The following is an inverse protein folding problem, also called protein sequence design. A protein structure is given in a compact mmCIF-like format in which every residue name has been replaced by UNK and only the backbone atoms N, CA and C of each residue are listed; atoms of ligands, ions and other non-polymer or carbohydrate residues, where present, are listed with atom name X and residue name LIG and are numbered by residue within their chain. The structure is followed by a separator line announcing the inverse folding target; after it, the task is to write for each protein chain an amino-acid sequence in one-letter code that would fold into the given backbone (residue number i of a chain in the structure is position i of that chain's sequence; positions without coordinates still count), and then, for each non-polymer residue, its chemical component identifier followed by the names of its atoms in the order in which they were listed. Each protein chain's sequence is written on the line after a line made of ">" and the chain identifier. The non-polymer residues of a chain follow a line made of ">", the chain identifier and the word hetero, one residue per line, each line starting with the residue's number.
data_IF_070504912836
#
_entry.id   IF_070504912836
#
_cell.length_a   1.000
_cell.length_b   1.000
_cell.length_c   1.000
_cell.angle_alpha   90.00
_cell.angle_beta   90.00
_cell.angle_gamma   90.00
#
_symmetry.space_group_name_H-M   'P 1'
#
loop_
_entity.id
_entity.type
_entity.pdbx_description
1 polymer ?
#
# COMPACT_ATOMS: atom_id res chain seq x y z
N UNK A 1 31.16 -7.20 -13.78
CA UNK A 1 30.32 -8.55 -13.44
C UNK A 1 30.70 -9.54 -14.39
N UNK A 2 31.25 -11.05 -13.79
CA UNK A 2 30.87 -11.61 -15.04
C UNK A 2 29.74 -12.15 -15.67
N UNK A 3 29.07 -12.16 -16.42
CA UNK A 3 28.19 -12.29 -16.87
C UNK A 3 28.04 -13.96 -16.90
N UNK A 4 26.56 -14.91 -16.66
CA UNK A 4 27.18 -16.06 -17.05
C UNK A 4 25.95 -16.55 -18.26
N UNK A 5 26.69 -17.07 -18.99
CA UNK A 5 26.34 -17.79 -20.12
C UNK A 5 25.36 -18.97 -20.12
N UNK A 6 23.99 -18.84 -20.60
CA UNK A 6 23.49 -19.87 -20.56
C UNK A 6 23.70 -20.41 -22.45
N UNK A 7 23.76 -22.12 -21.90
CA UNK A 7 24.40 -23.35 -22.91
C UNK A 7 24.20 -22.67 -24.11
N UNK A 8 23.52 -21.91 -24.78
CA UNK A 8 23.41 -21.29 -26.40
C UNK A 8 23.80 -19.87 -27.15
N UNK A 9 24.25 -19.40 -25.84
CA UNK A 9 24.89 -17.97 -26.59
C UNK A 9 24.44 -16.79 -25.67
N UNK A 10 23.12 -16.81 -24.97
CA UNK A 10 22.41 -15.40 -23.92
C UNK A 10 23.29 -15.15 -22.94
N UNK A 11 24.19 -14.44 -23.10
CA UNK A 11 24.90 -13.52 -21.60
C UNK A 11 23.74 -13.16 -20.91
N UNK A 12 22.90 -13.17 -20.07
CA UNK A 12 22.47 -12.31 -18.83
C UNK A 12 23.86 -12.03 -17.90
N UNK A 13 23.88 -10.77 -18.15
CA UNK A 13 25.21 -9.96 -17.02
C UNK A 13 24.45 -9.36 -15.70
N UNK A 14 22.94 -9.25 -15.58
CA UNK A 14 22.64 -8.74 -14.76
C UNK A 14 22.46 -9.58 -13.62
N UNK A 15 22.77 -8.66 -11.88
CA UNK A 15 22.41 -9.52 -11.22
C UNK A 15 21.58 -10.20 -10.68
N UNK A 16 20.38 -10.24 -11.18
CA UNK A 16 18.87 -10.50 -10.81
C UNK A 16 18.20 -10.23 -11.71
N UNK A 17 17.31 -10.97 -12.35
CA UNK A 17 16.60 -11.49 -13.75
C UNK A 17 15.32 -12.60 -13.13
N UNK A 18 14.63 -12.95 -14.35
CA UNK A 18 13.37 -13.12 -14.27
C UNK A 18 13.42 -15.05 -14.91
N UNK A 19 12.75 -15.89 -14.29
CA UNK A 19 12.88 -17.33 -14.49
C UNK A 19 11.14 -17.32 -14.93
N UNK A 20 10.93 -17.94 -15.96
CA UNK A 20 9.53 -18.90 -16.36
C UNK A 20 9.60 -20.04 -16.66
N UNK A 21 8.40 -20.58 -16.15
CA UNK A 21 7.75 -22.17 -16.59
C UNK A 21 6.56 -21.86 -17.58
N UNK A 22 6.80 -22.51 -18.40
CA UNK A 22 5.49 -22.54 -19.47
C UNK A 22 4.49 -23.27 -18.81
N UNK A 23 3.24 -23.15 -19.28
CA UNK A 23 1.94 -24.26 -18.85
C UNK A 23 2.32 -24.91 -20.16
N UNK A 24 2.09 -26.13 -19.78
CA UNK A 24 2.96 -27.80 -20.56
C UNK A 24 2.41 -27.32 -22.26
N UNK A 25 1.19 -26.97 -22.74
CA UNK A 25 0.80 -26.71 -24.00
C UNK A 25 1.46 -25.45 -24.79
N UNK A 26 1.47 -24.33 -24.00
CA UNK A 26 1.83 -23.01 -24.19
C UNK A 26 3.67 -22.86 -24.52
N UNK A 27 4.90 -23.76 -24.30
CA UNK A 27 5.39 -23.86 -24.76
C UNK A 27 5.87 -23.43 -25.59
N UNK A 28 6.90 -22.14 -26.20
CA UNK A 28 7.42 -22.40 -27.29
C UNK A 28 8.12 -23.70 -28.65
N UNK A 29 8.30 -24.67 -27.65
CA UNK A 29 8.71 -26.28 -28.05
C UNK A 29 7.08 -26.59 -28.61
N UNK A 30 6.32 -26.61 -28.29
CA UNK A 30 4.68 -27.02 -28.53
C UNK A 30 3.86 -25.87 -29.14
N UNK A 31 4.01 -24.81 -28.95
CA UNK A 31 2.99 -23.89 -29.57
C UNK A 31 4.05 -22.99 -30.68
N UNK A 32 3.27 -23.13 -31.97
CA UNK A 32 4.26 -22.46 -33.15
C UNK A 32 3.91 -20.99 -32.94
N UNK A 33 2.85 -20.46 -32.67
CA UNK A 33 1.88 -19.42 -32.70
C UNK A 33 2.89 -18.23 -31.66
N UNK A 34 3.60 -19.06 -30.21
CA UNK A 34 4.03 -18.68 -29.18
C UNK A 34 5.54 -18.29 -29.47
N UNK A 35 6.12 -18.96 -30.74
CA UNK A 35 7.04 -19.56 -30.83
C UNK A 35 7.50 -18.04 -31.79
N UNK A 36 6.77 -18.33 -32.79
CA UNK A 36 7.10 -17.24 -33.98
C UNK A 36 6.61 -15.50 -33.36
N UNK A 37 5.69 -15.30 -32.10
CA UNK A 37 6.01 -14.42 -31.21
C UNK A 37 7.43 -13.79 -30.82
N UNK A 38 7.75 -15.04 -30.44
CA UNK A 38 9.07 -14.38 -29.42
C UNK A 38 10.06 -14.43 -30.46
N UNK A 39 10.11 -14.55 -31.84
CA UNK A 39 10.87 -14.64 -33.24
C UNK A 39 10.79 -12.94 -33.54
N UNK A 40 9.23 -12.26 -33.58
CA UNK A 40 9.28 -11.26 -34.10
C UNK A 40 9.78 -10.40 -33.07
N UNK A 41 9.76 -10.59 -31.97
CA UNK A 41 10.21 -9.59 -30.64
C UNK A 41 11.75 -9.67 -30.56
N UNK A 42 12.17 -11.03 -30.96
CA UNK A 42 13.73 -11.03 -30.59
C UNK A 42 14.10 -10.34 -32.21
N UNK A 43 13.74 -10.37 -33.31
CA UNK A 43 14.10 -9.24 -34.78
C UNK A 43 13.71 -7.97 -34.34
N UNK A 44 12.59 -7.18 -33.69
CA UNK A 44 12.21 -6.24 -33.35
C UNK A 44 12.72 -5.41 -32.48
N UNK A 45 13.65 -5.90 -31.16
CA UNK A 45 13.72 -5.23 -29.92
C UNK A 45 15.32 -6.25 -29.47
N UNK A 46 15.91 -6.93 -29.77
CA UNK A 46 16.35 -7.48 -28.89
C UNK A 46 17.77 -8.40 -29.72
N UNK A 47 18.21 -7.80 -31.27
CA UNK A 47 18.83 -8.51 -31.95
C UNK A 47 20.34 -8.59 -31.62
N UNK A 48 20.77 -7.23 -30.98
CA UNK A 48 22.07 -6.66 -30.94
C UNK A 48 22.21 -6.82 -29.34
N UNK A 49 21.13 -7.44 -28.44
CA UNK A 49 21.12 -7.31 -26.72
C UNK A 49 20.88 -8.46 -26.56
N UNK A 50 20.91 -9.54 -27.09
CA UNK A 50 21.10 -10.95 -26.99
C UNK A 50 19.37 -11.18 -26.84
N UNK A 51 19.00 -12.33 -28.26
CA UNK A 51 17.77 -13.01 -28.49
C UNK A 51 17.05 -13.63 -26.47
N UNK A 52 15.52 -13.87 -26.56
CA UNK A 52 14.92 -14.37 -25.51
C UNK A 52 15.01 -15.72 -26.32
N UNK A 53 15.07 -16.54 -27.00
CA UNK A 53 15.18 -17.52 -28.16
C UNK A 53 16.29 -17.90 -27.70
N UNK A 54 17.50 -17.39 -27.23
CA UNK A 54 18.83 -17.99 -26.24
C UNK A 54 18.68 -18.10 -24.96
N UNK A 55 18.01 -17.26 -24.66
CA UNK A 55 18.35 -17.11 -22.99
C UNK A 55 16.83 -17.76 -22.42
N UNK A 56 16.17 -18.41 -22.91
CA UNK A 56 15.33 -19.02 -22.15
C UNK A 56 15.61 -20.29 -21.41
N UNK A 57 14.86 -20.62 -20.38
CA UNK A 57 13.79 -19.69 -19.49
C UNK A 57 14.25 -18.57 -18.38
N UNK A 58 15.45 -18.06 -18.69
CA UNK A 58 16.00 -16.67 -18.22
C UNK A 58 15.36 -15.58 -19.12
N UNK A 59 14.82 -14.40 -18.21
CA UNK A 59 14.89 -13.44 -18.85
C UNK A 59 15.23 -12.02 -18.22
N UNK A 60 15.91 -10.74 -19.11
CA UNK A 60 16.48 -10.13 -18.58
C UNK A 60 14.64 -9.20 -17.94
N UNK A 61 14.43 -8.14 -16.91
CA UNK A 61 13.05 -7.62 -16.68
C UNK A 61 12.76 -6.80 -17.97
N UNK A 62 13.56 -6.26 -18.78
CA UNK A 62 12.97 -5.66 -19.97
C UNK A 62 12.29 -6.95 -20.89
N UNK A 63 12.86 -7.97 -21.15
CA UNK A 63 12.81 -8.73 -21.97
C UNK A 63 11.46 -9.63 -21.26
N UNK A 64 11.32 -9.97 -20.27
CA UNK A 64 9.81 -10.24 -19.50
C UNK A 64 8.77 -9.69 -19.81
N UNK A 65 9.23 -8.03 -19.55
CA UNK A 65 7.74 -7.29 -19.47
C UNK A 65 7.46 -6.96 -21.11
N UNK A 66 8.62 -6.92 -21.69
CA UNK A 66 7.99 -7.05 -23.18
C UNK A 66 7.02 -8.46 -23.81
N UNK A 67 8.17 -9.14 -22.97
CA UNK A 67 6.93 -10.50 -23.48
C UNK A 67 5.60 -10.81 -23.01
N UNK A 68 5.61 -10.22 -21.88
CA UNK A 68 4.47 -10.58 -20.57
C UNK A 68 3.20 -9.64 -21.81
N UNK A 69 3.28 -8.37 -22.34
CA UNK A 69 2.57 -7.54 -22.54
C UNK A 69 2.28 -7.94 -24.00
N UNK A 70 3.19 -8.71 -24.55
CA UNK A 70 3.17 -9.13 -26.20
C UNK A 70 1.88 -10.60 -26.12
N UNK A 71 2.30 -11.53 -24.79
CA UNK A 71 1.29 -12.82 -24.55
C UNK A 71 -0.26 -12.37 -24.43
N UNK A 72 -0.26 -10.92 -24.02
CA UNK A 72 -1.57 -10.52 -23.40
C UNK A 72 -2.30 -9.70 -24.59
N UNK A 73 -1.35 -9.20 -25.49
CA UNK A 73 -2.37 -8.22 -26.31
C UNK A 73 -2.65 -8.97 -27.72
N UNK A 74 -1.50 -10.68 -27.77
CA UNK A 74 -2.24 -11.06 -28.74
C UNK A 74 -2.98 -12.71 -28.08
N UNK A 75 -2.68 -12.64 -27.15
CA UNK A 75 -3.52 -14.00 -26.64
C UNK A 75 -4.65 -13.97 -25.85
N UNK A 76 -4.79 -12.65 -25.29
CA UNK A 76 -5.85 -12.34 -24.13
C UNK A 76 -5.15 -13.02 -23.05
N UNK A 77 -5.52 -13.00 -22.21
CA UNK A 77 -5.71 -13.70 -20.67
C UNK A 77 -4.67 -15.11 -20.68
N UNK A 78 -3.25 -14.49 -19.76
CA UNK A 78 -2.36 -15.96 -20.47
C UNK A 78 -1.82 -16.70 -19.27
N UNK A 79 -1.55 -17.41 -19.16
CA UNK A 79 -1.31 -17.44 -17.80
C UNK A 79 0.12 -19.13 -18.18
N UNK A 80 1.32 -17.97 -17.01
CA UNK A 80 2.41 -19.20 -16.94
C UNK A 80 2.27 -20.08 -15.89
N UNK A 81 2.89 -21.28 -15.86
CA UNK A 81 2.83 -22.03 -14.72
C UNK A 81 3.43 -21.71 -13.31
N UNK A 82 4.78 -20.94 -13.69
CA UNK A 82 5.04 -20.03 -12.66
C UNK A 82 6.13 -18.97 -13.28
N UNK A 83 6.22 -17.93 -12.78
CA UNK A 83 7.22 -16.82 -13.03
C UNK A 83 7.98 -16.41 -11.48
N UNK A 84 9.17 -16.38 -11.64
CA UNK A 84 10.16 -16.57 -10.49
C UNK A 84 11.67 -15.33 -10.35
N UNK A 85 11.94 -14.83 -9.83
CA UNK A 85 12.91 -13.58 -9.34
C UNK A 85 13.85 -15.11 -9.42
N UNK A 86 15.24 -14.38 -10.24
CA UNK A 86 16.42 -14.98 -9.90
C UNK A 86 17.84 -14.47 -9.92
N UNK A 87 18.47 -14.70 -9.35
CA UNK A 87 19.70 -13.95 -9.27
C UNK A 87 21.11 -14.99 -9.79
N UNK A 88 22.58 -14.11 -10.09
CA UNK A 88 22.94 -14.71 -10.56
C UNK A 88 24.24 -15.05 -8.76
N UNK A 89 24.40 -16.26 -8.66
CA UNK A 89 25.11 -16.61 -7.54
C UNK A 89 26.23 -17.18 -8.43
N UNK A 90 27.83 -16.59 -8.35
CA UNK A 90 28.70 -17.03 -8.84
C UNK A 90 29.08 -17.59 -10.15
N UNK A 91 28.28 -16.76 -10.49
CA UNK A 91 28.27 -17.29 -12.77
C UNK A 91 26.85 -18.45 -12.70
N UNK A 92 26.24 -18.39 -12.44
CA UNK A 92 25.22 -19.48 -11.97
C UNK A 92 24.00 -18.86 -11.64
N UNK A 93 22.17 -19.51 -12.33
CA UNK A 93 21.04 -18.81 -12.44
C UNK A 93 20.76 -19.95 -11.15
N UNK A 94 20.07 -19.16 -10.00
CA UNK A 94 19.07 -19.92 -9.47
C UNK A 94 17.80 -18.57 -8.64
N UNK A 95 17.23 -19.67 -8.42
CA UNK A 95 15.85 -19.66 -7.86
C UNK A 95 15.30 -20.25 -6.70
N UNK A 96 16.29 -20.35 -6.16
CA UNK A 96 16.31 -20.84 -4.32
C UNK A 96 16.04 -19.80 -3.71
N UNK A 97 15.21 -19.47 -2.69
CA UNK A 97 14.43 -18.93 -1.57
C UNK A 97 14.15 -17.59 -1.97
N UNK A 98 13.99 -17.81 -3.71
CA UNK A 98 13.43 -16.28 -4.64
C UNK A 98 12.03 -16.47 -4.04
N UNK A 99 11.15 -14.91 -3.81
CA UNK A 99 10.13 -14.67 -4.73
C UNK A 99 9.40 -15.76 -5.59
N UNK A 100 8.56 -16.21 -5.92
CA UNK A 100 7.98 -16.99 -7.05
C UNK A 100 6.17 -16.77 -6.71
N UNK A 101 5.88 -16.90 -8.02
CA UNK A 101 4.02 -17.08 -8.00
C UNK A 101 3.87 -18.03 -8.99
N UNK A 102 3.18 -19.32 -8.56
CA UNK A 102 2.48 -20.22 -9.76
C UNK A 102 1.07 -20.46 -9.03
N UNK A 103 0.06 -20.78 -10.04
CA UNK A 103 0.52 -20.28 -11.27
C UNK A 103 0.37 -18.70 -11.94
N UNK A 104 1.01 -18.61 -12.61
CA UNK A 104 1.15 -16.36 -13.07
C UNK A 104 0.59 -16.29 -13.83
N UNK A 105 -0.74 -15.54 -13.78
CA UNK A 105 -1.54 -14.71 -14.54
C UNK A 105 -1.26 -13.93 -14.81
N UNK A 106 -1.34 -13.74 -16.28
CA UNK A 106 -1.05 -12.26 -17.18
C UNK A 106 -2.35 -11.53 -17.87
N UNK A 107 -3.44 -10.63 -17.07
CA UNK A 107 -4.50 -10.63 -17.47
C UNK A 107 -4.96 -8.89 -17.58
N UNK A 108 -5.42 -8.19 -18.23
CA UNK A 108 -5.67 -6.64 -18.48
C UNK A 108 -5.55 -5.98 -17.15
N UNK A 109 -5.42 -6.70 -16.08
CA UNK A 109 -4.68 -6.19 -14.78
C UNK A 109 -3.29 -5.99 -14.62
N UNK A 110 -2.72 -6.98 -15.65
CA UNK A 110 -1.11 -6.90 -14.94
C UNK A 110 -0.89 -5.54 -15.60
N UNK A 111 0.29 -4.79 -14.77
CA UNK A 111 0.51 -4.08 -15.03
C UNK A 111 2.20 -3.91 -14.94
N UNK A 112 3.20 -4.32 -13.64
CA UNK A 112 4.49 -4.68 -13.96
C UNK A 112 4.93 -6.27 -12.90
N UNK A 113 5.68 -7.11 -13.36
CA UNK A 113 6.11 -7.87 -12.51
C UNK A 113 6.95 -7.97 -11.05
N UNK A 114 7.99 -6.81 -10.86
CA UNK A 114 7.80 -6.09 -9.68
C UNK A 114 6.77 -6.01 -8.48
N UNK A 115 6.03 -4.90 -8.84
CA UNK A 115 4.58 -5.09 -7.94
C UNK A 115 3.80 -6.83 -7.94
N UNK A 116 4.11 -7.80 -8.43
CA UNK A 116 3.54 -9.43 -8.23
C UNK A 116 4.31 -9.74 -7.37
N UNK A 117 6.25 -9.69 -7.83
CA UNK A 117 6.86 -10.40 -7.19
C UNK A 117 6.86 -9.58 -5.53
N UNK A 118 6.85 -8.03 -5.49
CA UNK A 118 6.60 -8.02 -4.05
C UNK A 118 5.59 -8.14 -3.30
N UNK A 119 4.59 -8.83 -3.65
CA UNK A 119 3.35 -8.91 -3.23
C UNK A 119 3.44 -10.27 -3.01
N UNK A 120 3.73 -11.58 -3.97
CA UNK A 120 4.12 -12.92 -3.73
C UNK A 120 5.03 -13.30 -2.27
N UNK A 121 6.23 -12.00 -2.08
CA UNK A 121 6.95 -12.11 -0.88
C UNK A 121 6.41 -12.08 0.35
N UNK A 122 5.37 -11.27 0.19
CA UNK A 122 4.47 -10.92 1.31
C UNK A 122 3.56 -11.93 1.91
N UNK A 123 2.93 -12.83 0.89
CA UNK A 123 1.88 -13.65 1.10
C UNK A 123 3.02 -14.98 1.37
N UNK A 124 4.11 -15.55 1.20
CA UNK A 124 4.99 -16.32 0.84
C UNK A 124 5.39 -17.41 2.62
N UNK A 125 5.08 -18.15 3.06
CA UNK A 125 5.19 -18.77 4.38
C UNK A 125 7.12 -18.98 4.23
N UNK A 126 7.40 -18.67 3.07
CA UNK A 126 9.32 -19.05 3.04
C UNK A 126 9.67 -18.05 3.59
N UNK A 127 8.95 -16.41 4.03
CA UNK A 127 9.31 -15.76 3.58
C UNK A 127 8.74 -14.98 5.42
N UNK A 128 8.09 -16.21 6.00
CA UNK A 128 7.31 -15.40 7.76
C UNK A 128 8.23 -14.97 8.66
N UNK A 129 9.81 -15.57 8.70
CA UNK A 129 10.91 -15.12 9.59
C UNK A 129 11.25 -13.99 9.32
N UNK A 130 11.09 -13.34 8.34
CA UNK A 130 11.61 -11.77 7.58
C UNK A 130 11.09 -10.74 8.51
N UNK A 131 11.37 -9.68 8.73
CA UNK A 131 10.44 -8.80 8.73
C UNK A 131 9.86 -7.75 7.44
N UNK A 132 8.75 -6.99 7.88
CA UNK A 132 8.26 -5.83 6.77
C UNK A 132 9.66 -5.52 5.71
N UNK A 133 10.53 -4.57 6.96
CA UNK A 133 11.53 -3.82 6.68
C UNK A 133 13.11 -4.35 5.50
N UNK A 134 12.80 -5.81 6.39
CA UNK A 134 13.92 -6.68 5.24
C UNK A 134 13.14 -7.26 4.22
N UNK A 135 12.12 -7.33 3.92
CA UNK A 135 11.48 -8.07 2.88
C UNK A 135 11.73 -6.55 1.88
N UNK A 136 11.10 -5.26 2.49
CA UNK A 136 11.43 -4.08 1.56
C UNK A 136 12.82 -3.26 1.70
N UNK A 137 14.02 -3.54 1.93
CA UNK A 137 15.25 -3.68 2.17
C UNK A 137 15.46 -4.61 1.16
N UNK A 138 15.68 -5.59 0.84
CA UNK A 138 15.36 -6.87 -0.37
C UNK A 138 15.15 -6.31 -1.64
N UNK A 139 14.16 -5.73 -2.11
CA UNK A 139 13.83 -4.98 -3.45
C UNK A 139 14.55 -3.34 -3.19
N UNK A 140 14.14 -3.04 -2.44
CA UNK A 140 14.55 -1.18 -2.48
C UNK A 140 16.09 -0.83 -1.73
N UNK A 141 16.69 -1.60 -1.52
CA UNK A 141 18.33 -1.13 -1.61
C UNK A 141 18.89 -0.50 -2.26
N UNK A 142 19.43 0.86 -2.19
CA UNK A 142 19.80 1.66 -2.87
C UNK A 142 21.34 1.22 -3.84
N UNK A 143 21.78 0.64 -3.30
CA UNK A 143 23.32 -0.14 -4.18
C UNK A 143 22.87 -1.29 -4.29
N UNK A 144 21.80 -2.49 -4.16
CA UNK A 144 22.07 -3.87 -4.38
C UNK A 144 20.61 -4.04 -4.60
N UNK A 145 19.50 -3.55 -4.38
CA UNK A 145 18.07 -3.46 -4.49
C UNK A 145 17.95 -4.28 -5.73
N UNK A 146 16.24 -5.35 -5.65
CA UNK A 146 16.32 -5.61 -6.53
C UNK A 146 15.50 -4.74 -7.84
N UNK A 147 14.99 -3.78 -7.23
CA UNK A 147 14.52 -2.90 -8.68
C UNK A 147 15.65 -1.67 -9.29
N UNK A 148 16.75 -1.67 -8.31
CA UNK A 148 17.81 -1.05 -9.32
C UNK A 148 17.87 -1.56 -10.59
N UNK A 149 18.56 -2.97 -10.96
CA UNK A 149 18.15 -3.58 -11.56
C UNK A 149 17.03 -3.95 -12.43
N UNK A 150 15.79 -3.64 -11.78
CA UNK A 150 15.12 -3.77 -13.20
C UNK A 150 15.00 -2.22 -13.73
N UNK A 151 15.25 -1.31 -12.96
CA UNK A 151 15.16 0.38 -13.46
C UNK A 151 15.99 0.52 -14.75
N UNK A 152 16.95 -0.10 -14.73
CA UNK A 152 18.50 -0.25 -14.95
C UNK A 152 17.73 -1.22 -16.43
N UNK A 153 17.43 -2.23 -16.40
CA UNK A 153 17.12 -2.52 -17.32
C UNK A 153 15.68 -1.97 -18.46
N UNK A 154 14.61 -1.38 -17.61
CA UNK A 154 13.66 -0.56 -18.39
C UNK A 154 14.55 0.39 -18.49
N UNK A 155 15.28 1.10 -18.49
CA UNK A 155 15.72 2.51 -18.28
C UNK A 155 14.57 3.66 -17.72
N UNK A 156 14.02 3.31 -16.41
CA UNK A 156 13.44 3.77 -15.94
C UNK A 156 14.14 4.89 -14.54
N UNK A 157 13.19 5.46 -14.71
CA UNK A 157 14.05 6.91 -13.52
C UNK A 157 13.36 6.41 -12.33
N UNK A 158 13.47 6.81 -11.31
CA UNK A 158 13.60 6.95 -9.62
C UNK A 158 11.95 7.05 -9.56
N UNK A 159 11.24 7.83 -10.64
CA UNK A 159 10.04 8.33 -9.94
C UNK A 159 8.79 7.04 -10.49
N UNK A 160 9.15 6.60 -11.78
CA UNK A 160 8.66 5.63 -12.40
C UNK A 160 9.09 4.08 -11.66
N UNK A 161 9.70 4.30 -10.72
CA UNK A 161 9.92 2.71 -9.73
C UNK A 161 8.78 2.20 -8.97
N UNK A 162 8.12 1.35 -8.94
CA UNK A 162 6.90 0.59 -8.25
C UNK A 162 7.56 0.42 -6.53
N UNK A 163 6.61 1.23 -5.87
CA UNK A 163 6.89 1.31 -4.30
C UNK A 163 6.64 -0.23 -3.82
N UNK A 164 7.53 -0.70 -2.32
CA UNK A 164 7.34 -1.51 -1.98
C UNK A 164 5.49 -1.97 -1.17
N UNK A 165 4.73 -2.56 -1.54
CA UNK A 165 3.36 -2.24 -1.11
C UNK A 165 3.56 -2.54 0.48
N UNK A 166 2.62 -2.31 1.01
CA UNK A 166 2.30 -2.33 2.69
C UNK A 166 1.64 -3.67 2.78
N UNK A 167 1.79 -4.42 3.90
CA UNK A 167 1.27 -5.65 3.72
C UNK A 167 -0.54 -5.48 4.07
N UNK A 168 -1.28 -4.41 4.79
CA UNK A 168 -2.37 -3.94 4.79
C UNK A 168 -3.12 -4.23 2.95
N UNK A 169 -2.57 -3.77 2.38
CA UNK A 169 -3.10 -3.24 0.51
C UNK A 169 -2.64 -4.43 -0.17
N UNK A 170 -2.16 -5.92 0.75
CA UNK A 170 -1.53 -7.41 0.16
C UNK A 170 -2.44 -8.27 0.34
N UNK A 171 -3.68 -8.69 0.01
CA UNK A 171 -4.20 -10.09 0.39
C UNK A 171 -3.09 -10.81 0.60
N UNK A 172 -4.04 -11.70 1.56
CA UNK A 172 -3.28 -12.64 1.72
C UNK A 172 -1.69 -12.82 2.31
N UNK A 173 -1.40 -11.09 2.54
CA UNK A 173 -0.03 -11.38 3.25
C UNK A 173 0.09 -11.60 4.52
N UNK A 174 1.06 -12.13 5.31
CA UNK A 174 1.18 -12.52 6.94
C UNK A 174 1.72 -11.86 7.36
N UNK A 175 1.02 -11.58 8.48
CA UNK A 175 1.34 -10.33 9.48
C UNK A 175 2.36 -10.28 9.97
N UNK A 176 3.40 -9.69 9.80
CA UNK A 176 4.54 -9.31 10.48
C UNK A 176 4.94 -7.84 11.65
N UNK A 177 5.77 -8.55 12.10
CA UNK A 177 5.99 -7.77 13.07
C UNK A 177 6.87 -6.61 12.81
N UNK A 178 6.24 -5.26 12.79
CA UNK A 178 7.39 -3.99 13.05
C UNK A 178 8.34 -3.77 14.27
N UNK A 179 9.44 -3.46 13.67
CA UNK A 179 10.46 -3.21 14.80
C UNK A 179 10.11 -1.77 15.43
N UNK A 180 10.08 -1.83 16.55
CA UNK A 180 9.35 -0.45 17.49
C UNK A 180 10.56 0.10 16.87
N UNK A 181 10.53 1.53 16.51
CA UNK A 181 11.46 2.32 15.80
C UNK A 181 11.95 3.08 17.01
N UNK A 182 12.48 2.81 17.73
CA UNK A 182 13.37 3.72 19.25
C UNK A 182 14.09 5.08 18.61
N UNK A 183 13.07 6.07 18.28
CA UNK A 183 13.71 6.86 18.05
C UNK A 183 14.41 8.03 19.32
N UNK A 184 15.60 7.64 19.26
CA UNK A 184 16.59 8.90 19.71
C UNK A 184 18.04 8.73 19.66
N UNK A 185 19.02 9.84 19.09
CA UNK A 185 20.06 10.33 19.16
C UNK A 185 21.51 10.09 19.24
N UNK A 186 22.07 9.94 18.38
CA UNK A 186 23.86 10.12 18.82
C UNK A 186 24.67 9.64 17.29
N UNK A 187 25.48 10.50 16.87
CA UNK A 187 26.70 10.41 16.17
C UNK A 187 27.65 10.15 17.07
N UNK A 188 28.29 9.00 16.58
CA UNK A 188 30.21 8.85 17.15
C UNK A 188 30.46 8.12 15.80
N UNK A 189 30.86 8.35 15.09
CA UNK A 189 32.13 8.20 14.08
C UNK A 189 33.30 7.49 15.47
N UNK A 190 34.22 6.78 15.20
CA UNK A 190 34.83 5.90 13.88
C UNK A 190 35.45 4.78 14.76
N UNK A 191 35.45 3.76 13.89
CA UNK A 191 36.33 2.82 14.46
C UNK A 191 36.42 1.18 13.28
N UNK A 192 37.08 1.71 12.64
CA UNK A 192 37.49 0.75 11.42
C UNK A 192 37.01 -0.72 11.42
N UNK A 193 36.55 -1.33 10.18
CA UNK A 193 37.08 -2.06 9.26
C UNK A 193 36.64 -4.02 10.04
N UNK A 194 35.96 -4.51 9.13
CA UNK A 194 35.49 -6.14 8.38
C UNK A 194 35.07 -6.98 9.49
N UNK A 195 33.89 -6.96 9.74
CA UNK A 195 33.48 -9.03 9.82
C UNK A 195 31.85 -8.72 9.64
N UNK A 196 31.43 -8.39 8.65
CA UNK A 196 30.01 -8.94 7.63
C UNK A 196 30.01 -9.44 6.62
N UNK A 197 31.09 -10.43 5.99
CA UNK A 197 31.17 -11.25 4.79
C UNK A 197 31.89 -12.70 5.21
N UNK A 198 30.95 -14.13 4.83
CA UNK A 198 31.59 -14.42 4.46
C UNK A 198 31.44 -15.44 5.87
N UNK A 199 30.00 -16.48 6.08
CA UNK A 199 29.86 -17.81 6.56
C UNK A 199 28.49 -18.42 6.64
N UNK A 200 28.13 -18.86 5.56
CA UNK A 200 27.41 -19.88 5.26
C UNK A 200 28.00 -20.02 3.67
N UNK A 201 28.55 -21.75 4.62
CA UNK A 201 29.08 -22.92 3.80
C UNK A 201 29.20 -24.34 4.87
N UNK A 202 28.82 -25.27 4.41
CA UNK A 202 28.96 -26.71 5.23
C UNK A 202 27.99 -26.69 6.99
N UNK A 203 27.07 -27.47 6.26
CA UNK A 203 26.52 -28.56 7.09
C UNK A 203 26.15 -29.81 6.33
N UNK A 204 26.63 -30.91 6.14
CA UNK A 204 26.36 -31.98 5.17
C UNK A 204 26.00 -33.13 6.17
N UNK A 205 24.82 -33.68 5.52
CA UNK A 205 24.21 -35.23 5.82
C UNK A 205 23.24 -35.63 6.39
N UNK A 206 22.32 -36.12 6.00
CA UNK A 206 21.70 -37.06 6.39
C UNK A 206 19.84 -36.57 7.41
N UNK A 207 18.96 -36.28 6.31
CA UNK A 207 17.33 -37.07 6.55
C UNK A 207 16.88 -37.23 5.17
N UNK A 208 17.72 -37.61 4.54
CA UNK A 208 16.87 -38.61 3.67
C UNK A 208 16.66 -40.13 3.46
N UNK A 209 15.33 -40.24 4.38
CA UNK A 209 14.08 -40.94 4.49
C UNK A 209 13.29 -40.22 5.00
N UNK A 210 11.51 -40.87 4.37
CA UNK A 210 10.31 -40.54 4.84
C UNK A 210 10.00 -38.71 4.98
N UNK A 211 9.37 -38.42 3.84
CA UNK A 211 7.82 -38.68 3.31
C UNK A 211 8.00 -38.81 2.22
N UNK A 212 8.12 -40.14 1.00
CA UNK A 212 7.49 -40.55 -0.04
C UNK A 212 6.12 -41.22 0.86
N UNK A 213 5.08 -40.87 0.14
CA UNK A 213 3.60 -40.99 0.88
C UNK A 213 2.94 -39.58 1.23
N UNK A 214 2.73 -38.81 0.55
CA UNK A 214 1.60 -38.11 0.98
C UNK A 214 0.88 -37.33 -0.91
N UNK A 215 1.72 -38.54 -1.48
CA UNK A 215 0.58 -38.64 -2.70
C UNK A 215 -0.99 -39.30 -2.97
N UNK A 216 -1.34 -39.88 -2.14
CA UNK A 216 -2.05 -40.67 -1.79
C UNK A 216 -3.20 -40.32 -0.68
N UNK A 217 -3.76 -39.66 -0.67
CA UNK A 217 -5.01 -38.95 0.32
C UNK A 217 -5.56 -37.88 -0.58
N UNK A 218 -5.67 -37.80 -1.96
CA UNK A 218 -7.08 -37.33 -2.48
C UNK A 218 -8.15 -38.37 -2.19
N UNK A 219 -8.95 -37.84 -0.91
CA UNK A 219 -10.51 -38.49 -0.94
C UNK A 219 -10.92 -38.38 0.53
N UNK A 220 -12.06 -37.80 0.90
CA UNK A 220 -12.21 -37.98 2.45
C UNK A 220 -11.65 -36.47 3.58
N UNK A 221 -11.74 -35.94 3.14
CA UNK A 221 -11.73 -34.58 4.32
C UNK A 221 -12.20 -33.18 3.13
N UNK A 222 -13.35 -33.27 2.39
CA UNK A 222 -13.84 -32.15 1.60
C UNK A 222 -15.39 -31.86 2.28
N UNK A 223 -15.52 -31.06 3.35
CA UNK A 223 -16.60 -30.53 3.30
C UNK A 223 -16.63 -28.93 4.30
N UNK A 224 -15.73 -29.14 5.25
CA UNK A 224 -15.35 -27.66 5.76
C UNK A 224 -14.59 -26.81 5.06
N UNK A 225 -13.68 -27.06 4.44
CA UNK A 225 -12.50 -26.27 3.95
C UNK A 225 -13.16 -25.69 2.44
N UNK A 226 -14.45 -26.38 1.86
CA UNK A 226 -15.33 -26.00 0.81
C UNK A 226 -16.33 -24.82 1.31
N UNK A 227 -17.06 -24.71 2.31
CA UNK A 227 -17.70 -23.54 2.91
C UNK A 227 -16.94 -22.20 3.24
N UNK A 228 -15.37 -22.79 3.76
CA UNK A 228 -14.65 -21.57 3.92
C UNK A 228 -13.88 -20.96 2.70
N UNK A 229 -13.87 -21.96 1.58
CA UNK A 229 -13.32 -21.04 0.50
C UNK A 229 -14.78 -20.28 -0.43
N UNK A 230 -15.55 -20.97 -0.33
CA UNK A 230 -17.21 -19.97 -1.12
C UNK A 230 -17.42 -18.74 -0.33
N UNK A 231 -17.40 -18.46 1.39
CA UNK A 231 -17.01 -17.68 2.11
C UNK A 231 -16.05 -16.64 1.92
N UNK A 232 -14.99 -16.94 1.95
CA UNK A 232 -13.81 -16.21 1.70
C UNK A 232 -14.09 -15.66 0.28
N UNK A 233 -14.38 -16.66 -1.32
CA UNK A 233 -15.15 -16.47 -2.65
C UNK A 233 -16.02 -15.26 -2.24
N UNK A 234 -17.70 -15.52 -1.47
CA UNK A 234 -18.01 -14.69 -1.70
C UNK A 234 -17.77 -13.01 -0.92
N UNK A 235 -17.02 -13.23 0.05
CA UNK A 235 -15.99 -12.27 1.10
C UNK A 235 -15.56 -11.17 -0.32
N UNK A 236 -15.18 -11.75 -1.07
CA UNK A 236 -13.88 -11.40 -2.17
C UNK A 236 -14.50 -10.47 -3.25
N UNK A 237 -15.35 -11.27 -3.40
CA UNK A 237 -16.31 -10.21 -4.90
C UNK A 237 -17.18 -8.99 -4.21
N UNK A 238 -17.39 -9.52 -2.63
CA UNK A 238 -18.28 -8.44 -2.55
C UNK A 238 -17.11 -7.39 -1.97
N UNK A 239 -16.09 -7.42 -1.45
CA UNK A 239 -14.93 -6.36 -1.18
C UNK A 239 -14.24 -5.98 -2.86
N UNK A 240 -14.36 -6.63 -3.96
CA UNK A 240 -13.91 -6.29 -5.39
C UNK A 240 -14.99 -5.47 -5.64
N UNK A 241 -16.28 -5.63 -5.33
CA UNK A 241 -17.01 -4.80 -5.62
C UNK A 241 -17.40 -3.49 -5.36
N UNK A 242 -17.13 -3.53 -3.72
CA UNK A 242 -16.70 -2.11 -3.29
C UNK A 242 -16.12 -1.53 -3.43
N UNK A 243 -14.53 -2.20 -4.13
CA UNK A 243 -13.46 -1.21 -4.25
C UNK A 243 -13.96 -0.75 -5.50
N UNK A 244 -14.60 -1.89 -6.26
CA UNK A 244 -14.83 -1.16 -8.10
C UNK A 244 -15.51 0.24 -7.46
N UNK A 245 -16.58 0.55 -6.92
CA UNK A 245 -17.82 0.80 -7.07
C UNK A 245 -16.99 2.77 -6.19
N UNK A 246 -16.26 2.36 -5.25
CA UNK A 246 -15.06 3.34 -4.69
C UNK A 246 -14.04 4.29 -5.84
N UNK A 247 -13.87 3.25 -6.87
CA UNK A 247 -12.71 3.90 -7.71
C UNK A 247 -14.11 4.33 -8.81
N UNK A 248 -15.28 4.12 -8.85
CA UNK A 248 -16.05 5.08 -10.00
C UNK A 248 -16.55 6.31 -9.43
N UNK A 249 -16.76 6.16 -8.20
CA UNK A 249 -17.62 7.36 -7.75
C UNK A 249 -16.22 8.07 -6.63
N UNK A 250 -15.25 7.94 -6.64
CA UNK A 250 -14.17 8.86 -6.02
C UNK A 250 -14.40 10.20 -6.46
N UNK A 251 -14.39 10.18 -7.54
CA UNK A 251 -14.26 11.66 -8.72
C UNK A 251 -15.62 11.94 -8.53
N UNK A 252 -16.62 11.35 -8.45
CA UNK A 252 -17.44 12.40 -8.32
C UNK A 252 -17.88 12.28 -6.84
N UNK A 253 -17.76 11.89 -5.94
CA UNK A 253 -17.61 12.46 -4.19
C UNK A 253 -16.76 13.50 -3.92
N UNK A 254 -15.83 13.88 -4.70
CA UNK A 254 -14.64 14.32 -4.77
C UNK A 254 -15.35 15.99 -5.18
N UNK A 255 -15.89 16.15 -6.14
CA UNK A 255 -16.58 16.63 -7.09
C UNK A 255 -17.61 17.56 -6.13
N UNK A 256 -18.56 16.69 -5.86
CA UNK A 256 -19.56 17.18 -4.57
C UNK A 256 -19.10 17.53 -3.06
N UNK A 257 -17.57 17.38 -3.14
CA UNK A 257 -17.26 17.76 -1.62
C UNK A 257 -16.49 19.01 -2.03
N UNK A 258 -16.82 19.43 -2.97
CA UNK A 258 -15.43 20.70 -3.54
C UNK A 258 -16.35 21.76 -3.50
N UNK A 259 -18.01 21.02 -3.73
CA UNK A 259 -19.16 22.27 -3.88
C UNK A 259 -19.96 22.71 -2.46
N UNK A 260 -20.07 21.50 -2.00
CA UNK A 260 -20.31 21.84 -0.59
C UNK A 260 -19.79 22.27 0.78
N UNK A 261 -18.29 22.19 0.36
CA UNK A 261 -17.20 22.87 1.71
C UNK A 261 -17.59 24.28 1.24
N UNK A 262 -17.03 24.74 0.43
CA UNK A 262 -17.58 26.80 0.46
C UNK A 262 -18.79 26.55 0.62
N UNK A 263 -20.38 26.02 0.88
CA UNK A 263 -21.25 26.58 0.84
C UNK A 263 -21.73 26.38 3.10
N UNK A 264 -20.95 24.58 3.10
CA UNK A 264 -20.84 24.88 4.50
C UNK A 264 -19.73 26.36 5.25
N UNK A 265 -19.09 26.84 5.04
CA UNK A 265 -18.13 27.32 5.25
C UNK A 265 -18.87 29.10 4.94
N UNK A 266 -19.87 28.88 4.27
CA UNK A 266 -21.02 30.16 3.84
C UNK A 266 -21.21 31.16 5.01
N UNK A 267 -21.59 30.30 6.51
CA UNK A 267 -22.54 31.25 7.29
C UNK A 267 -23.84 31.14 6.78
N UNK A 268 -24.48 30.51 5.55
CA UNK A 268 -25.66 30.90 5.00
C UNK A 268 -26.28 29.24 5.02
N UNK A 269 -27.55 29.57 5.73
CA UNK A 269 -28.52 28.36 6.17
C UNK A 269 -28.87 27.31 5.17
N UNK A 270 -29.57 28.33 4.08
CA UNK A 270 -29.97 27.77 2.62
C UNK A 270 -29.94 27.99 1.68
N UNK A 271 -27.94 27.74 1.50
CA UNK A 271 -26.91 27.50 0.84
C UNK A 271 -26.82 26.11 0.77
N UNK A 272 -27.30 25.29 2.07
CA UNK A 272 -26.81 23.76 2.19
C UNK A 272 -27.84 23.07 1.34
N UNK A 273 -29.04 23.40 1.35
CA UNK A 273 -30.44 22.98 1.34
C UNK A 273 -30.53 22.06 -0.06
N UNK A 274 -29.74 22.11 -1.10
CA UNK A 274 -29.35 21.25 -1.61
C UNK A 274 -28.39 20.20 -1.55
N UNK A 275 -27.91 20.44 -0.86
CA UNK A 275 -27.04 18.92 0.04
C UNK A 275 -27.44 18.24 0.83
N UNK A 276 -28.76 18.56 1.71
CA UNK A 276 -28.40 18.01 2.93
C UNK A 276 -29.40 17.03 2.65
N UNK A 277 -29.62 15.93 3.38
CA UNK A 277 -30.30 14.45 3.80
C UNK A 277 -31.60 14.59 4.49
N UNK A 278 -32.73 14.24 4.52
CA UNK A 278 -34.24 14.79 5.21
C UNK A 278 -33.71 14.16 6.55
N UNK A 279 -32.74 13.58 6.82
CA UNK A 279 -32.50 13.05 8.00
C UNK A 279 -32.11 13.81 8.87
N UNK A 280 -30.86 13.43 9.86
CA UNK A 280 -29.94 14.04 10.77
C UNK A 280 -29.46 14.91 10.03
N UNK A 281 -28.50 14.92 8.74
CA UNK A 281 -28.07 15.62 8.10
C UNK A 281 -28.80 17.18 7.68
N UNK A 282 -30.16 16.81 7.93
CA UNK A 282 -30.50 18.72 7.64
C UNK A 282 -30.56 19.76 8.73
N UNK A 283 -29.94 18.46 10.07
CA UNK A 283 -29.90 20.31 11.34
C UNK A 283 -28.81 20.78 11.15
N UNK A 284 -27.38 20.26 10.26
CA UNK A 284 -26.22 20.77 9.68
C UNK A 284 -25.98 22.38 10.27
N UNK A 285 -25.53 23.22 11.14
CA UNK A 285 -25.26 24.60 10.97
C UNK A 285 -24.22 24.79 9.85
N UNK A 286 -24.07 26.16 9.26
CA UNK A 286 -23.20 26.30 8.93
C UNK A 286 -22.25 27.20 9.15
N UNK A 287 -20.81 27.05 9.31
CA UNK A 287 -19.84 27.44 9.61
C UNK A 287 -19.52 28.76 8.86
N UNK A 288 -19.16 29.76 9.34
CA UNK A 288 -18.52 31.22 8.76
C UNK A 288 -16.53 31.22 9.03
N UNK A 289 -16.33 30.91 7.83
CA UNK A 289 -14.96 30.81 7.23
C UNK A 289 -14.75 31.25 6.08
N UNK A 290 -13.09 31.77 5.60
CA UNK A 290 -12.64 32.22 4.89
C UNK A 290 -11.77 31.41 4.17
N UNK A 291 -12.08 30.42 3.31
CA UNK A 291 -11.79 29.48 2.79
C UNK A 291 -10.02 29.55 1.87
N UNK A 292 -9.14 28.70 2.05
CA UNK A 292 -8.29 29.47 1.27
C UNK A 292 -7.83 28.07 0.14
N UNK A 293 -8.34 27.12 0.96
CA UNK A 293 -7.96 25.50 0.15
C UNK A 293 -8.94 24.38 0.64
N UNK A 294 -9.21 23.79 -0.15
CA UNK A 294 -9.89 22.35 0.50
C UNK A 294 -9.48 21.14 -0.78
N UNK A 295 -8.46 20.23 0.39
CA UNK A 295 -7.52 19.27 -0.74
C UNK A 295 -8.18 18.06 0.15
N UNK A 296 -8.93 16.88 -0.86
CA UNK A 296 -9.37 15.95 -0.21
C UNK A 296 -7.99 14.66 0.35
N UNK A 297 -8.09 14.48 1.08
CA UNK A 297 -7.57 13.54 1.81
C UNK A 297 -7.98 11.74 1.83
N UNK A 298 -9.03 11.45 1.98
CA UNK A 298 -9.23 10.51 1.84
C UNK A 298 -11.24 10.11 1.45
N UNK A 299 -11.21 9.14 0.93
CA UNK A 299 -12.63 8.22 0.19
C UNK A 299 -12.79 6.90 1.39
N UNK A 300 -13.76 6.67 1.86
CA UNK A 300 -14.02 5.54 2.29
C UNK A 300 -15.83 5.02 2.38
N UNK A 301 -15.80 3.79 1.43
CA UNK A 301 -16.91 3.27 1.61
C UNK A 301 -16.91 2.84 3.24
N UNK A 302 -18.43 3.04 3.74
CA UNK A 302 -19.01 2.58 4.89
C UNK A 302 -19.79 1.31 4.63
N UNK A 303 -19.80 0.43 5.51
CA UNK A 303 -21.00 -0.99 5.03
C UNK A 303 -22.29 -0.43 5.03
N UNK A 304 -23.17 0.22 4.87
CA UNK A 304 -24.12 0.50 4.55
C UNK A 304 -24.46 1.48 3.49
N UNK A 305 -23.13 1.38 2.28
CA UNK A 305 -22.75 1.55 0.85
C UNK A 305 -23.06 3.53 1.27
N UNK A 306 -22.43 4.05 2.21
CA UNK A 306 -22.17 5.46 2.21
C UNK A 306 -21.10 5.87 2.13
N UNK A 307 -20.27 6.73 1.88
CA UNK A 307 -19.13 7.16 2.03
C UNK A 307 -18.44 8.27 2.82
N UNK A 308 -17.78 8.18 3.33
CA UNK A 308 -16.83 9.51 4.48
C UNK A 308 -15.60 10.04 3.46
N UNK A 309 -16.01 11.66 2.95
CA UNK A 309 -14.96 11.94 2.90
C UNK A 309 -14.28 12.69 4.30
N UNK A 310 -12.78 12.57 3.71
CA UNK A 310 -12.36 13.80 4.70
C UNK A 310 -11.30 14.62 3.65
N UNK A 311 -11.18 16.04 4.33
CA UNK A 311 -10.59 17.21 3.69
C UNK A 311 -9.62 18.10 4.73
N UNK A 312 -8.65 18.35 3.68
CA UNK A 312 -7.92 19.19 4.72
C UNK A 312 -8.39 20.43 3.93
N UNK A 313 -8.71 21.30 5.36
CA UNK A 313 -9.22 22.88 5.06
C UNK A 313 -8.32 23.87 5.70
N UNK A 314 -7.90 24.57 4.42
CA UNK A 314 -6.86 25.74 4.57
C UNK A 314 -7.94 26.99 5.05
N UNK A 315 -8.08 28.05 5.88
CA UNK A 315 -8.49 28.94 6.24
C UNK A 315 -7.63 30.10 6.18
N UNK A 316 -8.04 31.40 5.73
CA UNK A 316 -7.55 32.35 6.20
C UNK A 316 -8.62 32.85 7.63
N UNK A 317 -7.18 34.00 8.63
CA UNK A 317 -7.67 34.24 9.74
C UNK A 317 -6.91 35.63 10.08
N UNK A 318 -7.15 36.08 10.73
CA UNK A 318 -6.37 37.14 11.42
C UNK A 318 -4.84 36.77 11.84
N UNK A 319 -4.49 35.70 12.32
CA UNK A 319 -3.54 35.09 12.91
C UNK A 319 -2.86 34.99 11.95
N UNK A 320 -2.81 34.49 10.20
CA UNK A 320 -2.44 33.99 9.27
C UNK A 320 -3.64 32.98 8.78
N UNK A 321 -2.60 31.92 8.29
CA UNK A 321 -3.57 30.78 7.63
C UNK A 321 -3.42 29.52 8.95
N UNK A 322 -4.77 29.20 9.01
CA UNK A 322 -5.03 27.81 9.76
C UNK A 322 -5.73 26.86 9.29
N UNK A 323 -5.06 25.81 9.60
CA UNK A 323 -5.69 24.36 8.71
C UNK A 323 -6.08 23.20 9.60
N UNK A 324 -7.46 22.49 8.87
CA UNK A 324 -8.42 21.40 10.13
C UNK A 324 -8.19 20.65 9.01
N UNK A 325 -8.78 19.16 9.83
CA UNK A 325 -9.43 18.38 8.72
C UNK A 325 -11.14 17.84 9.21
N UNK A 326 -11.65 17.98 7.54
CA UNK A 326 -13.40 18.20 8.30
C UNK A 326 -13.87 16.48 7.55
N UNK A 327 -14.45 16.10 8.00
CA UNK A 327 -14.93 14.74 7.69
C UNK A 327 -16.58 14.87 7.67
N UNK A 328 -16.94 14.13 6.46
CA UNK A 328 -18.47 13.51 6.18
C UNK A 328 -18.68 13.05 5.69
N UNK A 329 -19.68 12.17 5.84
CA UNK A 329 -20.87 11.54 5.15
C UNK A 329 -21.77 11.59 4.01
N UNK A 330 -21.87 10.62 3.02
CA UNK A 330 -22.38 11.29 1.69
C UNK A 330 -23.02 10.15 1.34
N UNK A 331 -24.37 10.31 0.85
CA UNK A 331 -25.32 8.98 0.08
C UNK A 331 -25.63 9.33 -1.53
N UNK A 332 -25.68 8.42 -2.69
CA UNK A 332 -25.82 8.80 -3.50
C UNK A 332 -27.07 8.99 -3.66
N UNK A 333 -27.74 9.51 -4.42
CA UNK A 333 -29.29 10.18 -4.21
C UNK A 333 -29.51 10.59 -6.02
N UNK A 334 -29.92 10.11 -7.03
CA UNK A 334 -30.52 10.54 -8.39
C UNK A 334 -31.12 11.46 -8.46
N UNK A 335 -31.71 11.87 -7.46
CA UNK A 335 -32.68 13.17 -7.55
C UNK A 335 -32.31 14.70 -6.70
N UNK A 336 -30.57 14.03 -6.06
CA UNK A 336 -29.72 15.33 -5.22
C UNK A 336 -29.60 16.44 -6.35
N UNK A 337 -29.22 17.36 -6.63
CA UNK A 337 -28.69 18.29 -7.52
C UNK A 337 -27.46 17.91 -7.70
N UNK A 338 -26.28 17.59 -7.14
CA UNK A 338 -25.05 17.37 -7.40
C UNK A 338 -25.07 15.46 -7.38
N UNK A 339 -25.62 14.81 -7.28
CA UNK A 339 -25.77 13.26 -7.25
C UNK A 339 -25.45 12.71 -5.80
N UNK A 340 -25.54 13.51 -4.99
CA UNK A 340 -24.98 13.02 -3.49
C UNK A 340 -25.89 13.93 -2.26
N UNK A 341 -25.96 13.44 -1.45
CA UNK A 341 -26.32 14.11 -0.10
C UNK A 341 -25.66 14.01 0.97
N UNK A 342 -25.47 14.91 1.72
CA UNK A 342 -24.87 14.83 3.03
C UNK A 342 -25.75 13.88 3.75
N UNK A 343 -25.15 13.14 4.63
CA UNK A 343 -25.85 11.96 5.71
C UNK A 343 -25.77 11.95 7.26
N UNK A 344 -24.96 13.05 7.33
CA UNK A 344 -23.86 13.42 8.79
C UNK A 344 -23.77 14.27 9.06
N UNK A 345 -23.47 15.11 10.19
CA UNK A 345 -23.23 16.60 10.38
C UNK A 345 -21.16 16.09 10.12
N UNK A 346 -21.06 17.45 9.78
CA UNK A 346 -19.09 17.68 9.21
C UNK A 346 -19.16 17.56 10.55
N UNK A 347 -17.73 16.54 11.25
CA UNK A 347 -16.63 16.74 12.11
C UNK A 347 -15.49 17.22 11.54
N UNK A 348 -14.77 18.29 12.51
CA UNK A 348 -13.45 18.94 12.64
C UNK A 348 -12.36 17.97 13.44
N UNK A 349 -11.16 18.21 13.27
CA UNK A 349 -10.13 17.36 13.78
C UNK A 349 -9.39 18.29 13.57
N UNK A 350 -7.99 18.52 14.25
CA UNK A 350 -6.51 19.14 14.01
C UNK A 350 -6.08 18.33 13.21
N UNK A 351 -5.62 19.29 12.04
CA UNK A 351 -4.59 18.65 11.30
C UNK A 351 -3.19 19.10 11.47
N UNK A 352 -2.66 17.89 12.06
CA UNK A 352 -1.06 18.04 12.46
C UNK A 352 -0.59 19.39 13.57
N UNK A 353 -0.29 19.00 14.76
CA UNK A 353 -0.01 20.39 15.57
C UNK A 353 1.11 21.28 15.07
N UNK A 354 0.85 22.55 14.96
CA UNK A 354 2.33 23.68 15.12
C UNK A 354 2.90 23.10 16.65
N UNK A 355 4.19 22.74 16.37
CA UNK A 355 5.17 22.85 17.73
C UNK A 355 5.46 24.72 17.97
N UNK A 356 4.78 24.89 18.99
CA UNK A 356 4.43 25.67 19.82
C UNK A 356 6.05 26.10 20.27
N UNK A 357 6.70 26.90 19.95
CA UNK A 357 8.52 27.05 19.97
C UNK A 357 8.33 27.78 21.45
N UNK A 358 9.11 26.37 22.64
CA UNK A 358 9.62 26.84 23.76
C UNK A 358 10.22 27.76 23.95
N UNK A 359 8.91 28.66 24.65
CA UNK A 359 9.25 30.27 25.16
C UNK A 359 9.56 30.19 26.80
N UNK A 360 10.71 29.69 27.60
CA UNK A 360 10.81 29.36 28.94
C UNK A 360 10.07 31.06 29.99
N UNK A 361 8.43 30.70 30.26
CA UNK A 361 8.71 31.43 31.63
C UNK A 361 8.14 30.07 32.53
N UNK A 362 9.13 30.14 33.42
CA UNK A 362 9.06 29.21 35.00
C UNK A 362 8.22 30.49 35.87
N UNK A 363 7.63 29.44 36.79
CA UNK A 363 6.97 30.22 37.90
C UNK A 363 5.80 29.57 38.26
N UNK A 364 5.23 28.55 38.87
CA UNK A 364 5.46 28.67 40.63
C UNK A 364 4.81 27.31 41.13
N UNK A 365 4.93 26.53 41.81
CA UNK A 365 4.49 25.80 43.13
C UNK A 365 3.60 24.82 42.32
N UNK A 366 3.82 23.51 42.90
CA UNK A 366 3.63 22.87 44.47
C UNK A 366 2.31 22.40 45.07
N UNK A 367 2.46 20.63 44.91
CA UNK A 367 1.72 19.86 45.56
C UNK A 367 0.47 20.08 46.40
N UNK A 368 -0.53 19.44 46.62
CA UNK A 368 -1.71 19.47 46.99
C UNK A 368 -2.48 18.25 47.01
N UNK A 369 -2.10 17.21 47.77
CA UNK A 369 -2.68 15.37 47.09
C UNK A 369 -4.26 15.78 47.98
N UNK A 370 -5.10 14.87 47.87
CA UNK A 370 -6.86 14.31 48.25
C UNK A 370 -6.35 14.40 49.92
N UNK A 371 -7.69 15.06 50.45
CA UNK A 371 -8.42 14.25 51.55
C UNK A 371 -9.74 14.94 51.56
N UNK A 372 -10.79 14.83 51.78
CA UNK A 372 -11.95 14.67 52.28
C UNK A 372 -11.91 14.37 54.04
N UNK A 373 -12.82 15.38 54.41
CA UNK A 373 -13.50 15.06 55.74
C UNK A 373 -13.49 16.07 56.67
N UNK A 374 -14.89 16.64 57.43
CA UNK A 374 -15.16 17.16 58.66
C UNK A 374 -14.82 17.94 59.51
N UNK A 375 -15.54 19.18 59.88
CA UNK A 375 -16.49 19.21 60.92
C UNK A 375 -15.96 20.63 61.54
N UNK A 376 -17.18 21.54 61.59
CA UNK A 376 -17.25 22.17 62.70
C UNK A 376 -16.51 23.71 62.92
N UNK A 377 -17.47 24.80 62.86
CA UNK A 377 -17.71 25.32 63.89
C UNK A 377 -17.76 27.18 63.92
N UNK A 378 -18.59 27.94 64.00
CA UNK A 378 -18.88 29.04 64.58
C UNK A 378 -18.12 29.82 63.98
N UNK A 379 -18.36 31.55 64.07
CA UNK A 379 -19.78 32.50 64.84
C UNK A 379 -19.93 33.89 63.64
N UNK A 380 -20.82 34.05 63.78
CA UNK A 380 -21.10 35.62 63.51
C UNK A 380 -19.81 36.82 63.37
N UNK A 381 -19.96 37.68 62.70
CA UNK A 381 -20.73 38.73 62.81
C UNK A 381 -20.33 39.92 61.55
N UNK A 382 -21.97 40.60 60.54
CA UNK A 382 -22.09 42.03 60.83
C UNK A 382 -21.24 42.74 59.78
N UNK A 383 -21.48 43.31 58.89
CA UNK A 383 -22.26 44.64 58.59
C UNK A 383 -21.15 45.31 58.13
N UNK A 384 -21.79 46.10 57.52
CA UNK A 384 -22.59 46.49 56.29
C UNK A 384 -21.77 47.96 55.02
N UNK A 385 -22.71 47.38 54.27
CA UNK A 385 -23.31 48.95 53.80
C UNK A 385 -22.12 50.09 53.06
N UNK A 386 -21.98 50.34 51.75
CA UNK A 386 -22.76 51.68 51.08
C UNK A 386 -21.18 51.87 50.44
N UNK A 387 -21.45 52.14 49.11
CA UNK A 387 -21.46 53.19 48.30
C UNK A 387 -20.45 53.22 47.14
N UNK A 388 -20.46 53.82 45.84
CA UNK A 388 -20.36 54.39 45.05
C UNK A 388 -18.90 55.04 44.57
N UNK A 389 -18.38 54.34 43.23
CA UNK A 389 -18.02 55.00 41.80
C UNK A 389 -17.52 56.32 41.81
N UNK A 390 -16.90 56.99 40.63
CA UNK A 390 -16.12 55.92 39.60
C UNK A 390 -14.97 57.03 39.47
N UNK A 391 -13.70 56.67 38.75
CA UNK A 391 -12.59 57.25 37.66
C UNK A 391 -12.15 56.23 37.13
#
# INVERSE_FOLDING_TARGET
>A
MAGFALGKGGVIKDSSFIYIEWAGKDSPKRNGDIKDLIEDLDEEYFLDSGTMGDSLPYLTFLQAETLFHALRDQFGDFTLAKVSLANNESGKPSIEDEPSISPFLIDHTYDNIMTKLMEASLRDPRFKDYTYDDLALYFTDKENGILRTYAESLNLSQADLPYFPMESDVQGAIKRAHPKKNRNKGVSEMGEQNLLLSKIALGLGIAGLLIGILGLVIGMMGNSKRAQLEAQTAFLYQEQQKIQKLQEKEHAADVFGRFFIPNYYSGNKEALNPFLSSGDAKYTQPEQAQIVSNLLENVKLEKDDTFTLTYVITFSTAEGVKTKRLSFGIKEDNKAEYGFLITSEPVSSIYISENNNGDESKQSEEQGDKQTETSSGSEENKQSESSQAPS
#
